data_IF_206506157141
#
_entry.id   IF_206506157141
#
_cell.length_a   1.000
_cell.length_b   1.000
_cell.length_c   1.000
_cell.angle_alpha   90.00
_cell.angle_beta   90.00
_cell.angle_gamma   90.00
#
_symmetry.space_group_name_H-M   'P 1'
#
loop_
_entity.id
_entity.type
_entity.pdbx_description
1 polymer ?
#
# COMPACT_ATOMS: atom_id res chain seq x y z
N UNK A 1 -1.06 -7.86 6.35
CA UNK A 1 -1.59 -7.31 7.23
C UNK A 1 -0.94 -6.15 7.99
N UNK A 2 -1.42 -5.38 9.29
CA UNK A 2 -0.83 -4.29 9.71
C UNK A 2 0.49 -4.93 10.73
N UNK A 3 1.59 -4.70 10.50
CA UNK A 3 3.00 -5.10 11.24
C UNK A 3 2.76 -4.83 12.75
N UNK A 4 3.46 -5.21 13.29
CA UNK A 4 3.73 -4.56 14.98
C UNK A 4 3.50 -3.15 15.43
N UNK A 5 3.85 -2.15 13.97
CA UNK A 5 4.03 -0.38 14.24
C UNK A 5 2.55 -0.05 13.35
N UNK A 6 1.86 -0.75 13.19
CA UNK A 6 0.23 -0.38 12.71
C UNK A 6 0.25 0.40 11.42
N UNK A 7 1.25 0.01 10.30
CA UNK A 7 1.43 0.21 8.84
C UNK A 7 1.21 -1.38 8.65
N UNK A 8 0.92 -1.12 7.28
CA UNK A 8 0.44 -1.94 5.83
C UNK A 8 1.34 -1.67 4.78
N UNK A 9 1.86 -3.15 4.63
CA UNK A 9 2.53 -3.21 3.28
C UNK A 9 1.63 -4.08 2.46
N UNK A 10 1.73 -3.63 1.55
CA UNK A 10 1.00 -3.83 -0.04
C UNK A 10 2.38 -4.52 -1.17
N UNK A 11 2.01 -5.28 -1.62
CA UNK A 11 2.80 -5.96 -3.06
C UNK A 11 1.69 -5.60 -4.45
N UNK A 12 2.23 -5.23 -5.39
CA UNK A 12 1.21 -5.08 -6.43
C UNK A 12 2.19 -5.54 -7.80
N UNK A 13 1.92 -6.75 -8.50
CA UNK A 13 2.00 -7.20 -9.19
C UNK A 13 2.91 -6.58 -10.43
N UNK A 14 2.75 -5.18 -10.86
CA UNK A 14 2.98 -4.22 -11.49
C UNK A 14 4.31 -3.77 -11.54
N UNK A 15 4.93 -3.70 -10.26
CA UNK A 15 6.10 -3.51 -9.65
C UNK A 15 6.73 -4.06 -8.30
N UNK A 16 8.01 -4.32 -8.58
CA UNK A 16 9.23 -5.03 -7.22
C UNK A 16 9.08 -4.07 -6.61
N UNK A 17 8.42 -2.70 -6.02
CA UNK A 17 8.57 -2.15 -5.08
C UNK A 17 7.26 -2.44 -4.06
N UNK A 18 8.00 -2.41 -2.61
CA UNK A 18 6.71 -2.56 -1.57
C UNK A 18 5.96 -0.99 -1.49
N UNK A 19 4.78 -1.42 -1.44
CA UNK A 19 3.80 -0.03 -1.01
C UNK A 19 3.83 -0.18 0.59
N UNK A 20 4.79 1.40 1.07
CA UNK A 20 4.51 1.58 2.62
C UNK A 20 3.02 2.33 2.79
N UNK A 21 2.35 1.82 3.86
CA UNK A 21 1.20 2.67 4.46
C UNK A 21 1.12 2.77 5.58
N UNK A 22 2.16 4.54 6.37
CA UNK A 22 2.14 4.13 7.83
C UNK A 22 1.02 4.39 8.45
N UNK A 23 0.82 4.02 9.86
CA UNK A 23 -0.49 4.14 10.52
C UNK A 23 -0.94 5.29 10.54
N UNK A 24 -0.04 6.75 10.57
CA UNK A 24 -1.03 7.84 10.27
C UNK A 24 -1.53 8.27 8.55
N UNK A 25 -0.72 7.76 7.79
CA UNK A 25 -1.12 7.57 6.59
C UNK A 25 -2.29 7.03 6.26
N UNK A 26 -3.19 6.13 7.24
CA UNK A 26 -4.73 5.61 7.12
C UNK A 26 -4.10 4.18 6.80
N UNK A 27 -3.30 3.26 7.01
CA UNK A 27 -2.91 1.68 7.23
C UNK A 27 -4.21 1.10 7.88
N UNK A 28 -4.90 1.65 8.88
CA UNK A 28 -5.94 1.05 9.04
C UNK A 28 -7.21 0.79 8.06
N UNK A 29 -7.65 2.03 7.34
CA UNK A 29 -8.86 2.60 6.17
C UNK A 29 -8.55 1.92 5.20
N UNK A 30 -6.72 2.18 4.86
CA UNK A 30 -6.85 1.07 3.48
C UNK A 30 -7.09 -0.42 3.68
N UNK A 31 -6.57 -1.20 4.71
CA UNK A 31 -6.66 -2.53 5.17
C UNK A 31 -8.35 -2.89 5.02
N UNK A 32 -9.37 -1.83 5.65
CA UNK A 32 -10.67 -2.53 5.59
C UNK A 32 -11.47 -2.38 4.19
N UNK A 33 -10.70 -1.64 3.33
CA UNK A 33 -11.16 -1.87 1.87
C UNK A 33 -10.66 -2.38 0.75
N UNK A 34 -9.44 -2.74 0.83
CA UNK A 34 -8.48 -3.50 -0.30
C UNK A 34 -7.66 -4.78 0.33
N UNK A 35 -7.97 -5.78 -0.74
CA UNK A 35 -7.94 -6.88 -0.41
C UNK A 35 -7.15 -7.92 -1.48
N UNK A 36 -6.48 -9.05 -0.98
CA UNK A 36 -5.48 -9.58 -2.26
C UNK A 36 -6.66 -10.15 -3.24
N UNK A 37 -6.31 -9.41 -4.81
CA UNK A 37 -6.87 -9.53 -5.94
C UNK A 37 -7.84 -8.69 -6.40
N UNK A 38 -7.81 -7.24 -5.64
CA UNK A 38 -8.37 -6.18 -5.74
C UNK A 38 -7.08 -5.66 -7.07
N UNK A 39 -8.17 -4.82 -7.88
CA UNK A 39 -7.20 -3.83 -8.58
C UNK A 39 -7.05 -2.20 -7.95
N UNK A 40 -5.78 -1.82 -8.06
CA UNK A 40 -5.47 -0.72 -7.28
C UNK A 40 -4.57 0.37 -8.02
N UNK A 41 -5.08 2.15 -7.82
CA UNK A 41 -3.89 2.37 -7.79
C UNK A 41 -3.16 3.18 -6.70
N UNK A 42 -1.95 3.68 -6.90
CA UNK A 42 -1.23 3.72 -5.90
C UNK A 42 0.07 4.96 -6.17
N UNK A 43 -0.44 6.25 -5.42
CA UNK A 43 0.48 7.61 -5.38
C UNK A 43 0.91 7.44 -3.99
N UNK A 44 2.50 7.62 -4.51
CA UNK A 44 3.43 8.12 -3.14
C UNK A 44 4.84 8.46 -3.42
N UNK A 45 5.31 8.38 -2.93
CA UNK A 45 6.95 8.76 -2.64
C UNK A 45 7.80 7.85 -2.42
N UNK A 46 9.11 7.68 -3.59
CA UNK A 46 9.60 6.48 -3.52
C UNK A 46 10.75 6.84 -2.45
N UNK A 47 10.69 5.91 -1.32
CA UNK A 47 11.56 6.28 -0.02
C UNK A 47 12.97 4.69 -0.46
N UNK A 48 13.82 5.14 0.50
CA UNK A 48 14.68 4.06 0.82
C UNK A 48 14.58 3.65 2.28
N UNK A 49 14.29 2.67 2.64
CA UNK A 49 14.31 2.23 4.44
C UNK A 49 15.14 0.53 3.98
N UNK A 50 16.21 0.80 4.72
CA UNK A 50 17.13 -0.87 5.61
C UNK A 50 17.83 -1.59 4.27
N UNK A 51 17.98 -0.03 3.08
CA UNK A 51 18.65 -0.57 2.03
C UNK A 51 17.77 -1.37 1.06
N UNK A 52 16.56 -1.29 1.21
CA UNK A 52 15.35 -1.34 0.02
C UNK A 52 14.64 0.11 -0.08
N UNK A 53 14.36 -0.12 -1.16
CA UNK A 53 13.60 0.95 -2.24
C UNK A 53 12.11 0.47 -1.79
N UNK A 54 11.11 1.78 -1.41
CA UNK A 54 9.64 1.22 -1.24
C UNK A 54 8.62 2.46 -1.44
N UNK A 55 7.48 2.61 -1.93
CA UNK A 55 6.64 3.53 -1.98
C UNK A 55 5.96 3.99 -1.22
N UNK A 56 6.26 4.64 -0.34
CA UNK A 56 5.34 5.50 1.27
C UNK A 56 3.94 6.43 0.28
N UNK A 57 3.13 5.81 0.62
CA UNK A 57 2.09 6.72 1.02
C UNK A 57 1.59 7.45 2.03
N UNK A 58 1.34 8.90 1.72
CA UNK A 58 1.18 9.44 3.46
C UNK A 58 0.06 9.62 3.40
N UNK A 59 -1.10 9.37 2.63
CA UNK A 59 -3.09 9.27 2.87
C UNK A 59 -3.75 8.50 2.18
N UNK A 60 -4.66 8.10 3.12
CA UNK A 60 -5.45 6.79 2.44
C UNK A 60 -6.06 6.90 1.07
N UNK A 61 -6.06 8.29 0.65
CA UNK A 61 -6.95 8.63 -0.41
C UNK A 61 -5.88 8.04 -1.52
N UNK A 62 -4.83 8.30 -1.07
CA UNK A 62 -3.52 7.83 -2.70
C UNK A 62 -3.96 6.23 -2.88
N UNK A 63 -4.48 5.82 -2.60
CA UNK A 63 -4.62 4.31 -2.91
C UNK A 63 -6.10 4.41 -3.09
N UNK A 64 -6.71 4.03 -4.16
CA UNK A 64 -7.69 4.13 -5.34
C UNK A 64 -7.99 2.92 -5.86
N UNK A 65 -9.34 2.09 -5.48
CA UNK A 65 -9.39 0.47 -5.51
C UNK A 65 -10.56 1.18 -6.85
N UNK A 66 -9.99 0.23 -7.71
CA UNK A 66 -10.35 0.50 -9.18
C UNK A 66 -10.71 -1.00 -9.49
N UNK A 67 -11.33 -2.12 -8.53
CA UNK A 67 -12.19 -2.80 -8.84
C UNK A 67 -11.36 -4.17 -8.40
N UNK A 68 -12.41 -5.15 -8.74
CA UNK A 68 -11.73 -6.85 -8.65
C UNK A 68 -10.57 -6.95 -9.84
N UNK A 69 -9.36 -7.51 -9.58
CA UNK A 69 -8.70 -8.23 -10.69
C UNK A 69 -9.37 -9.26 -11.19
N UNK A 70 -9.59 -9.60 -12.49
CA UNK A 70 -10.13 -10.95 -13.15
C UNK A 70 -8.78 -12.11 -12.88
N UNK A 71 -9.33 -12.94 -12.67
CA UNK A 71 -8.19 -14.05 -12.07
C UNK A 71 -7.73 -14.92 -13.37
#
# INVERSE_FOLDING_TARGET
ETRSGGHLIIRLDCTPLQIFVPRDGGAAEVKGRVHAGDRVTVSGTTEEFGGQREIKVSRSQDVVLMGQGER
#
